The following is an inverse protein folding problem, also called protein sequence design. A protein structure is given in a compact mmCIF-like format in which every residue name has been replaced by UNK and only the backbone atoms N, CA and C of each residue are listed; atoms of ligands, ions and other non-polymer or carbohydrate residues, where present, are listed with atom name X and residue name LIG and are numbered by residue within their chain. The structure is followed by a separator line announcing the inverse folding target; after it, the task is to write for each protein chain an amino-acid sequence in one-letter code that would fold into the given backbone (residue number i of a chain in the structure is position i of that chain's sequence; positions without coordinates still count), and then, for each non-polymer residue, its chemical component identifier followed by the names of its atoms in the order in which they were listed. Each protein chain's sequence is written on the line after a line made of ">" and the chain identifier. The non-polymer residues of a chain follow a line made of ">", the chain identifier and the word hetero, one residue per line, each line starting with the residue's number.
data_IF_215441539931
#
_entry.id   IF_215441539931
#
_cell.length_a   1.000
_cell.length_b   1.000
_cell.length_c   1.000
_cell.angle_alpha   90.00
_cell.angle_beta   90.00
_cell.angle_gamma   90.00
#
_symmetry.space_group_name_H-M   'P 1'
#
loop_
_entity.id
_entity.type
_entity.pdbx_description
1 polymer ?
#
# COMPACT_ATOMS: atom_id res chain seq x y z
N UNK A 1 -18.31 -3.00 90.34
CA UNK A 1 -17.23 -2.98 91.61
C UNK A 1 -15.97 -3.52 90.59
N UNK A 2 -14.81 -2.75 90.47
CA UNK A 2 -13.33 -2.74 90.51
C UNK A 2 -12.54 -4.11 89.94
N UNK A 3 -11.64 -3.59 89.00
CA UNK A 3 -10.94 -2.90 88.67
C UNK A 3 -9.86 -3.80 87.47
N UNK A 4 -9.32 -2.86 86.84
CA UNK A 4 -8.34 -2.73 85.85
C UNK A 4 -7.27 -3.60 86.41
N UNK A 5 -6.22 -4.31 85.42
CA UNK A 5 -4.84 -3.92 85.10
C UNK A 5 -5.07 -4.51 84.20
N UNK A 6 -4.22 -3.82 82.75
CA UNK A 6 -3.36 -3.99 81.37
C UNK A 6 -2.24 -4.04 81.69
N UNK A 7 -1.66 -5.37 81.36
CA UNK A 7 -0.14 -5.64 81.28
C UNK A 7 -0.24 -5.60 79.75
N UNK A 8 0.86 -4.72 79.04
CA UNK A 8 1.18 -4.94 77.61
C UNK A 8 2.86 -5.90 77.78
N UNK A 9 2.66 -7.16 76.64
CA UNK A 9 3.84 -7.55 77.03
C UNK A 9 3.74 -6.93 75.32
N UNK A 10 4.90 -6.27 74.83
CA UNK A 10 5.50 -6.29 73.77
C UNK A 10 6.55 -7.14 73.23
N UNK A 11 5.91 -8.24 72.02
CA UNK A 11 6.65 -9.21 71.57
C UNK A 11 7.21 -8.79 70.26
N UNK A 12 8.55 -8.47 70.40
CA UNK A 12 8.97 -8.23 68.68
C UNK A 12 9.49 -9.69 68.20
N UNK A 13 8.35 -9.68 67.41
CA UNK A 13 8.43 -10.48 65.99
C UNK A 13 9.06 -10.00 64.66
N UNK A 14 10.73 -10.06 64.50
CA UNK A 14 11.02 -10.01 63.45
C UNK A 14 10.98 -10.88 62.36
N UNK A 15 9.50 -10.15 61.77
CA UNK A 15 9.33 -11.30 60.49
C UNK A 15 10.11 -11.14 59.19
N UNK A 16 10.91 -11.32 58.59
CA UNK A 16 11.58 -11.65 57.31
C UNK A 16 10.99 -10.90 56.52
N UNK A 17 11.04 -9.56 55.99
CA UNK A 17 9.89 -9.19 54.78
C UNK A 17 11.10 -9.22 53.27
N UNK A 18 10.60 -10.70 52.72
CA UNK A 18 11.43 -10.93 51.87
C UNK A 18 10.37 -9.96 50.73
N UNK A 19 10.95 -8.70 50.59
CA UNK A 19 10.84 -7.79 49.48
C UNK A 19 10.99 -8.63 48.04
N UNK A 20 9.91 -9.20 47.34
CA UNK A 20 10.10 -9.70 46.24
C UNK A 20 10.19 -8.22 45.49
N UNK A 21 11.31 -8.59 45.08
CA UNK A 21 12.09 -7.58 44.08
C UNK A 21 10.77 -7.75 43.12
N UNK A 22 10.07 -6.72 42.13
CA UNK A 22 9.33 -6.79 40.80
C UNK A 22 10.02 -7.30 40.41
N UNK A 23 9.56 -8.16 39.46
CA UNK A 23 10.00 -8.99 38.45
C UNK A 23 10.34 -7.87 37.34
N UNK A 24 11.07 -7.60 37.54
CA UNK A 24 11.41 -7.21 35.57
C UNK A 24 11.15 -8.08 34.66
N UNK A 25 9.83 -7.31 34.12
CA UNK A 25 9.21 -7.79 32.80
C UNK A 25 10.03 -7.88 31.93
N UNK A 26 10.49 -9.54 31.15
CA UNK A 26 11.28 -9.24 30.18
C UNK A 26 11.09 -8.57 29.12
N UNK A 27 12.19 -7.16 29.02
CA UNK A 27 11.45 -6.26 27.70
C UNK A 27 11.33 -7.04 26.84
N UNK A 28 10.19 -7.33 26.02
CA UNK A 28 9.53 -7.71 24.79
C UNK A 28 10.65 -7.25 23.75
N UNK A 29 10.60 -8.88 23.53
CA UNK A 29 12.44 -8.97 22.17
C UNK A 29 11.75 -9.05 21.41
N UNK A 30 11.28 -8.04 20.37
CA UNK A 30 10.62 -7.32 19.23
C UNK A 30 10.51 -5.76 19.27
N UNK A 31 9.56 -5.67 17.79
CA UNK A 31 8.51 -4.26 17.80
C UNK A 31 7.33 -4.46 18.71
N UNK A 32 6.94 -3.48 19.56
CA UNK A 32 5.82 -3.03 19.95
C UNK A 32 5.54 -1.97 19.38
N UNK A 33 4.03 -1.84 18.75
CA UNK A 33 3.62 -0.64 18.33
C UNK A 33 2.26 -0.08 19.32
N UNK A 34 2.34 1.26 19.29
CA UNK A 34 1.14 1.79 19.70
C UNK A 34 0.71 2.87 18.94
N UNK A 35 -0.43 3.08 18.48
CA UNK A 35 -1.31 3.51 17.70
C UNK A 35 -1.55 5.06 17.84
N UNK A 36 -0.87 6.04 17.26
CA UNK A 36 -1.11 7.33 17.71
C UNK A 36 -2.35 8.56 17.21
N UNK A 37 -2.41 7.56 15.86
CA UNK A 37 -3.65 7.87 15.15
C UNK A 37 -3.90 6.86 13.86
N UNK A 38 -5.00 6.50 13.76
CA UNK A 38 -5.49 5.57 12.49
C UNK A 38 -7.03 6.04 11.98
N UNK A 39 -6.99 6.20 11.01
CA UNK A 39 -8.49 6.83 10.22
C UNK A 39 -9.08 5.19 9.84
N UNK A 40 -10.36 5.15 9.95
CA UNK A 40 -11.06 4.28 8.82
C UNK A 40 -11.10 3.22 8.23
N UNK A 41 -10.64 2.13 8.03
CA UNK A 41 -10.53 1.43 6.55
C UNK A 41 -11.65 0.30 6.58
N UNK A 42 -11.75 -0.23 5.20
CA UNK A 42 -12.34 -1.27 5.45
C UNK A 42 -11.56 -2.74 6.02
N UNK A 43 -12.44 -3.81 5.17
CA UNK A 43 -11.68 -5.32 5.94
C UNK A 43 -10.24 -4.95 4.66
N UNK A 44 -9.44 -6.08 5.26
CA UNK A 44 -8.22 -6.65 4.47
C UNK A 44 -8.89 -7.58 3.31
N UNK A 45 -8.62 -7.10 2.91
CA UNK A 45 -8.47 -8.48 1.11
C UNK A 45 -7.07 -8.78 0.71
N UNK A 46 -6.98 -9.99 -0.14
CA UNK A 46 -6.24 -10.75 -0.57
C UNK A 46 -6.25 -10.98 -1.77
N UNK A 47 -5.75 -10.35 -2.65
CA UNK A 47 -5.17 -10.18 -4.35
C UNK A 47 -4.67 -12.16 -4.86
N UNK A 48 -4.01 -12.26 -3.47
CA UNK A 48 -3.47 -14.27 -3.36
C UNK A 48 -2.77 -14.43 -4.88
N UNK A 49 -2.33 -14.76 -6.00
CA UNK A 49 -1.63 -15.05 -6.64
C UNK A 49 -2.47 -14.07 -8.17
N UNK A 50 -2.17 -13.02 -8.01
CA UNK A 50 -2.32 -12.00 -8.77
C UNK A 50 -1.50 -10.82 -8.67
N UNK A 51 -1.25 -10.13 -9.56
CA UNK A 51 -0.28 -8.54 -9.77
C UNK A 51 -1.47 -7.63 -9.59
N UNK A 52 -2.07 -7.88 -8.85
CA UNK A 52 -3.26 -6.65 -8.75
C UNK A 52 -3.40 -5.84 -7.43
N UNK A 53 -2.25 -5.55 -6.97
CA UNK A 53 -1.98 -4.67 -5.37
C UNK A 53 -2.80 -3.25 -6.20
N UNK A 54 -1.97 -2.66 -6.97
CA UNK A 54 -2.89 -1.32 -7.60
C UNK A 54 -4.02 -1.28 -7.28
N UNK A 55 -4.78 -2.02 -7.89
CA UNK A 55 -6.62 -2.14 -7.88
C UNK A 55 -7.01 -2.17 -6.54
N UNK A 56 -6.35 -3.15 -5.61
CA UNK A 56 -6.93 -3.66 -4.36
C UNK A 56 -6.12 -2.36 -3.49
N UNK A 57 -5.59 -2.21 -3.37
CA UNK A 57 -4.83 -0.94 -2.95
C UNK A 57 -6.02 0.71 -3.02
N UNK A 58 -6.39 1.08 -4.06
CA UNK A 58 -6.73 2.09 -4.59
C UNK A 58 -8.13 1.76 -4.30
N UNK A 59 -8.83 0.80 -4.16
CA UNK A 59 -10.55 0.57 -4.12
C UNK A 59 -10.39 0.60 -2.50
N UNK A 60 -9.47 0.04 -1.49
CA UNK A 60 -9.06 -0.11 -0.54
C UNK A 60 -8.93 1.94 0.07
N UNK A 61 -8.25 2.38 -0.53
CA UNK A 61 -8.44 3.87 -0.56
C UNK A 61 -9.77 4.42 -0.87
N UNK A 62 -10.48 4.55 -2.05
CA UNK A 62 -11.61 4.95 -2.49
C UNK A 62 -12.85 4.26 -1.35
N UNK A 63 -13.19 3.14 -0.61
CA UNK A 63 -13.66 2.62 0.54
C UNK A 63 -13.65 3.77 1.43
N UNK A 64 -11.67 3.78 1.97
CA UNK A 64 -12.04 5.12 2.94
C UNK A 64 -12.51 6.36 2.71
N UNK A 65 -12.28 6.76 1.74
CA UNK A 65 -12.64 7.98 1.09
C UNK A 65 -14.17 7.98 1.60
N UNK A 66 -14.82 6.98 0.72
CA UNK A 66 -16.33 6.62 1.48
C UNK A 66 -16.70 6.97 2.41
N UNK A 67 -16.38 6.03 3.62
CA UNK A 67 -16.15 6.53 5.00
C UNK A 67 -16.32 7.69 5.64
N UNK A 68 -15.00 8.47 5.02
CA UNK A 68 -14.96 9.64 5.57
C UNK A 68 -15.87 10.53 4.96
N UNK A 69 -16.67 10.85 3.83
CA UNK A 69 -17.26 11.30 3.57
C UNK A 69 -19.26 10.53 3.95
N UNK A 70 -18.96 9.66 4.69
CA UNK A 70 -19.97 9.49 5.59
C UNK A 70 -21.23 8.55 4.38
N UNK A 71 -20.40 7.73 3.25
CA UNK A 71 -21.48 7.46 2.64
C UNK A 71 -21.32 5.94 2.88
N UNK A 72 -21.21 5.38 4.20
CA UNK A 72 -21.10 4.03 4.08
C UNK A 72 -20.02 3.10 3.87
N UNK A 73 -20.37 1.68 4.23
CA UNK A 73 -18.84 0.71 4.39
C UNK A 73 -19.12 0.28 2.74
N UNK A 74 -18.62 0.04 1.75
CA UNK A 74 -18.40 -0.04 0.33
C UNK A 74 -17.54 -1.74 0.25
N UNK A 75 -18.08 -2.74 -0.46
CA UNK A 75 -16.80 -3.88 -1.16
C UNK A 75 -17.21 -3.59 -2.40
N UNK A 76 -15.96 -2.68 -2.86
CA UNK A 76 -15.72 -2.79 -4.37
C UNK A 76 -15.07 -3.91 -5.08
N UNK A 77 -15.71 -4.11 -6.23
CA UNK A 77 -15.19 -5.49 -7.37
C UNK A 77 -13.82 -4.86 -8.16
N UNK A 78 -12.29 -5.42 -7.27
CA UNK A 78 -11.12 -5.32 -8.17
C UNK A 78 -11.09 -5.96 -9.41
N UNK A 79 -12.27 -6.53 -9.49
CA UNK A 79 -11.64 -7.66 -10.87
C UNK A 79 -12.66 -6.81 -11.85
N UNK A 80 -13.45 -5.78 -11.90
CA UNK A 80 -14.36 -4.85 -12.58
C UNK A 80 -13.23 -4.11 -13.54
N UNK A 81 -12.39 -3.67 -12.68
CA UNK A 81 -11.29 -2.62 -12.94
C UNK A 81 -10.18 -3.19 -13.58
N UNK A 82 -9.93 -4.38 -12.75
CA UNK A 82 -8.80 -5.47 -13.43
C UNK A 82 -9.01 -5.51 -15.37
N UNK A 83 -10.08 -6.26 -15.37
CA UNK A 83 -11.19 -6.08 -16.68
C UNK A 83 -10.96 -5.26 -17.60
N UNK A 84 -11.49 -3.85 -17.07
CA UNK A 84 -10.87 -2.78 -18.05
C UNK A 84 -9.98 -2.21 -18.01
N UNK A 85 -9.09 -2.40 -17.14
CA UNK A 85 -7.85 -2.05 -17.75
C UNK A 85 -6.97 -2.28 -18.08
N UNK A 86 -6.82 -3.71 -18.10
CA UNK A 86 -6.64 -5.14 -19.13
C UNK A 86 -6.67 -5.03 -20.80
N UNK A 87 -8.10 -4.42 -20.91
CA UNK A 87 -8.65 -4.05 -22.23
C UNK A 87 -8.00 -3.24 -22.72
N UNK A 88 -8.08 -1.73 -21.92
CA UNK A 88 -7.29 -0.62 -22.36
C UNK A 88 -5.55 -0.91 -22.49
N UNK A 89 -4.90 -1.94 -22.07
CA UNK A 89 -3.25 -2.01 -21.55
C UNK A 89 -3.40 -2.45 -22.67
N UNK A 90 -3.91 -3.13 -23.61
CA UNK A 90 -3.78 -4.23 -24.67
C UNK A 90 -3.97 -3.37 -25.70
N UNK A 91 -5.06 -2.45 -25.55
CA UNK A 91 -5.00 -1.78 -26.88
C UNK A 91 -3.71 -0.07 -27.12
N UNK A 92 -3.40 0.04 -26.14
CA UNK A 92 -1.96 0.07 -25.77
C UNK A 92 -0.72 -0.36 -26.35
N UNK A 93 -0.34 -1.55 -26.08
CA UNK A 93 0.48 -2.33 -26.00
C UNK A 93 0.43 -2.19 -28.24
N UNK A 94 -0.47 -2.66 -28.69
CA UNK A 94 -1.22 -2.94 -29.72
C UNK A 94 -0.70 -1.67 -31.01
N UNK A 95 -0.77 -0.30 -29.88
CA UNK A 95 -0.69 0.93 -30.70
C UNK A 95 0.60 1.04 -30.72
N UNK A 96 1.79 0.77 -29.98
CA UNK A 96 2.71 1.46 -29.45
C UNK A 96 3.47 -0.34 -30.34
N UNK A 97 3.10 -0.95 -31.11
CA UNK A 97 3.65 -2.14 -31.82
C UNK A 97 4.52 -3.13 -30.67
N UNK A 98 4.12 -3.44 -29.49
CA UNK A 98 4.69 -4.35 -28.76
C UNK A 98 5.87 -3.50 -27.90
N UNK A 99 6.19 -2.16 -27.94
CA UNK A 99 7.03 -1.61 -27.18
C UNK A 99 6.73 -1.42 -25.97
N UNK A 100 5.59 -1.16 -25.39
CA UNK A 100 4.51 -0.64 -24.25
C UNK A 100 4.58 -2.14 -23.61
N UNK A 101 4.39 -2.14 -22.93
CA UNK A 101 4.47 -3.13 -21.57
C UNK A 101 2.86 -3.88 -21.40
N UNK A 102 2.41 -4.90 -21.55
CA UNK A 102 1.35 -5.84 -21.46
C UNK A 102 1.92 -7.01 -20.24
N UNK A 103 1.44 -6.53 -18.92
CA UNK A 103 1.53 -6.99 -18.10
C UNK A 103 0.49 -6.96 -16.85
N UNK A 104 0.12 -7.30 -15.81
CA UNK A 104 -0.68 -7.43 -15.17
C UNK A 104 -0.97 -6.45 -13.98
N UNK A 105 0.10 -6.00 -13.60
CA UNK A 105 0.64 -4.83 -12.85
C UNK A 105 -0.08 -3.65 -13.47
N UNK A 106 -0.32 -2.55 -12.81
CA UNK A 106 -0.98 -0.84 -13.05
C UNK A 106 -0.91 -0.14 -11.76
N UNK A 107 -1.29 0.93 -12.10
CA UNK A 107 -0.96 2.17 -11.61
C UNK A 107 -2.12 2.63 -10.53
N UNK A 108 -2.13 3.87 -9.55
CA UNK A 108 -3.25 3.94 -8.86
C UNK A 108 -4.45 5.05 -10.03
N UNK A 109 -3.61 5.59 -10.95
CA UNK A 109 -4.32 6.14 -12.18
C UNK A 109 -5.29 5.14 -12.85
N UNK A 110 -5.28 4.25 -12.59
CA UNK A 110 -5.91 3.07 -14.00
C UNK A 110 -7.68 3.23 -12.93
N UNK A 111 -7.38 3.08 -11.35
CA UNK A 111 -8.97 3.57 -11.10
C UNK A 111 -9.58 4.65 -11.14
N UNK A 112 -8.48 5.73 -10.84
CA UNK A 112 -8.94 7.19 -11.42
C UNK A 112 -9.66 7.36 -12.65
N UNK A 113 -8.85 6.37 -13.89
CA UNK A 113 -9.78 6.92 -15.27
C UNK A 113 -10.50 5.84 -15.08
N UNK A 114 -10.51 4.30 -14.52
CA UNK A 114 -11.90 3.19 -14.42
C UNK A 114 -13.25 3.57 -13.99
N UNK A 115 -12.75 4.77 -12.93
CA UNK A 115 -14.29 5.09 -12.12
C UNK A 115 -14.79 6.15 -13.34
N UNK A 116 -13.99 6.92 -13.53
CA UNK A 116 -14.20 8.22 -14.62
C UNK A 116 -15.11 7.45 -15.87
N UNK A 117 -14.39 6.52 -16.71
CA UNK A 117 -14.94 6.45 -18.06
C UNK A 117 -15.84 5.24 -18.14
N UNK A 118 -15.17 4.25 -17.39
CA UNK A 118 -16.12 3.05 -16.65
C UNK A 118 -17.24 2.66 -15.33
N UNK A 119 -17.16 3.66 -14.33
CA UNK A 119 -17.72 3.17 -13.33
C UNK A 119 -17.58 2.54 -12.14
N UNK A 120 -18.27 2.11 -11.73
CA UNK A 120 -18.16 0.82 -10.66
C UNK A 120 -18.79 -0.23 -10.15
N UNK A 121 -18.54 -1.26 -9.60
CA UNK A 121 -19.74 -2.20 -9.59
C UNK A 121 -19.26 -3.15 -8.04
N UNK A 122 -20.32 -2.90 -7.23
CA UNK A 122 -20.00 -3.89 -5.70
C UNK A 122 -19.31 -5.67 -6.51
N UNK A 123 -18.73 -5.85 -5.21
CA UNK A 123 -17.77 -7.03 -5.02
C UNK A 123 -18.42 -8.14 -5.72
N UNK A 124 -19.91 -8.19 -5.14
CA UNK A 124 -21.01 -9.37 -5.34
C UNK A 124 -21.70 -9.47 -6.46
N UNK A 125 -21.55 -8.04 -7.48
CA UNK A 125 -21.94 -8.19 -8.72
C UNK A 125 -21.32 -8.87 -10.09
N UNK A 126 -19.60 -8.60 -9.44
CA UNK A 126 -18.63 -9.00 -10.42
C UNK A 126 -17.35 -9.41 -8.80
N UNK A 127 -17.50 -11.15 -8.69
CA UNK A 127 -16.30 -11.48 -7.87
C UNK A 127 -15.64 -11.51 -9.04
N UNK A 128 -15.31 -11.89 -9.93
CA UNK A 128 -13.86 -11.83 -10.82
C UNK A 128 -13.31 -13.11 -10.33
N UNK A 129 -13.80 -14.45 -10.46
CA UNK A 129 -13.05 -15.47 -10.30
C UNK A 129 -13.85 -16.81 -11.19
N UNK A 130 -13.91 -16.81 -11.92
CA UNK A 130 -14.69 -18.08 -13.06
C UNK A 130 -14.72 -19.28 -13.04
N UNK A 131 -13.27 -19.74 -12.19
CA UNK A 131 -12.15 -20.57 -12.05
C UNK A 131 -12.48 -21.93 -11.28
N UNK A 132 -13.41 -21.44 -9.73
CA UNK A 132 -13.84 -22.29 -9.25
C UNK A 132 -12.70 -22.11 -8.45
N UNK A 133 -11.78 -21.27 -7.92
CA UNK A 133 -11.10 -20.73 -6.74
C UNK A 133 -11.56 -19.82 -5.93
N UNK A 134 -11.50 -19.79 -4.72
CA UNK A 134 -11.99 -18.77 -3.74
C UNK A 134 -11.01 -17.35 -3.97
N UNK A 135 -9.90 -17.48 -4.57
CA UNK A 135 -8.79 -16.64 -4.21
C UNK A 135 -8.31 -16.36 -5.73
N UNK A 136 -8.05 -15.19 -6.45
CA UNK A 136 -7.38 -14.68 -7.13
C UNK A 136 -6.43 -15.74 -7.78
N UNK A 137 -6.47 -16.18 -8.78
CA UNK A 137 -5.37 -17.01 -9.13
C UNK A 137 -4.72 -16.66 -10.93
N UNK A 138 -4.35 -15.35 -11.17
CA UNK A 138 -3.98 -14.62 -12.39
C UNK A 138 -2.81 -15.63 -13.26
N UNK A 139 -2.60 -16.43 -13.04
CA UNK A 139 -0.86 -17.43 -14.09
C UNK A 139 -1.50 -17.94 -14.74
N UNK A 140 -2.74 -18.50 -15.11
CA UNK A 140 -3.11 -18.94 -16.40
C UNK A 140 -3.44 -18.04 -17.51
N UNK A 141 -4.55 -16.91 -17.36
CA UNK A 141 -5.37 -15.61 -17.55
C UNK A 141 -4.45 -14.91 -18.01
N UNK A 142 -2.86 -14.46 -17.35
CA UNK A 142 -2.06 -13.86 -17.84
C UNK A 142 -0.92 -14.24 -19.16
N UNK A 143 -1.20 -15.34 -18.63
CA UNK A 143 -0.18 -16.39 -19.79
C UNK A 143 -0.93 -16.34 -20.72
N UNK A 144 -2.07 -16.60 -20.87
CA UNK A 144 -2.87 -16.72 -22.12
C UNK A 144 -3.47 -15.41 -23.39
N UNK A 145 -3.54 -14.01 -22.31
CA UNK A 145 -3.89 -12.92 -22.48
C UNK A 145 -2.68 -12.37 -23.10
N UNK A 146 -1.44 -12.27 -22.39
CA UNK A 146 -0.27 -11.98 -22.49
C UNK A 146 0.22 -12.93 -24.18
N UNK A 147 0.22 -13.80 -24.06
CA UNK A 147 0.13 -14.53 -25.99
C UNK A 147 -0.10 -14.03 -26.64
N UNK A 148 -1.60 -13.92 -26.59
CA UNK A 148 -2.71 -13.44 -27.15
C UNK A 148 -1.88 -12.07 -27.95
N UNK A 149 -2.25 -10.92 -26.80
CA UNK A 149 -1.49 -9.52 -27.13
C UNK A 149 -0.20 -9.57 -28.10
N UNK A 150 0.76 -9.95 -27.60
CA UNK A 150 1.88 -10.18 -28.23
C UNK A 150 1.78 -10.34 -29.61
N UNK A 151 1.19 -11.49 -29.68
CA UNK A 151 0.97 -11.96 -31.15
C UNK A 151 0.56 -11.30 -31.99
N UNK A 152 -0.56 -10.21 -31.35
CA UNK A 152 -1.15 -8.77 -32.50
C UNK A 152 -0.52 -7.95 -32.62
N UNK A 153 0.22 -7.41 -31.14
CA UNK A 153 0.96 -6.31 -31.18
C UNK A 153 2.73 -6.28 -31.83
N UNK A 154 3.22 -7.47 -31.73
CA UNK A 154 4.85 -8.13 -32.55
C UNK A 154 4.26 -8.80 -33.69
N UNK A 155 3.08 -8.83 -34.04
CA UNK A 155 3.24 -10.12 -35.21
C UNK A 155 3.53 -8.96 -36.60
N UNK A 156 3.48 -9.72 -38.05
CA UNK A 156 3.76 -9.30 -38.91
C UNK A 156 2.87 -8.95 -39.59
N UNK A 157 1.80 -8.76 -39.13
CA UNK A 157 0.51 -7.78 -40.43
C UNK A 157 0.60 -7.01 -40.73
N UNK A 158 0.25 -7.04 -42.07
CA UNK A 158 0.14 -5.37 -42.78
C UNK A 158 -0.93 -4.32 -42.82
N UNK A 159 -1.93 -5.35 -42.06
CA UNK A 159 -2.81 -4.55 -41.65
C UNK A 159 -3.75 -5.86 -40.59
N UNK A 160 -4.24 -4.80 -39.62
CA UNK A 160 -5.20 -5.69 -37.82
C UNK A 160 -5.97 -5.83 -38.69
N UNK A 161 -7.01 -7.13 -38.18
CA UNK A 161 -8.60 -6.99 -38.20
C UNK A 161 -8.85 -6.25 -36.98
N UNK A 162 -10.28 -5.54 -37.18
CA UNK A 162 -11.01 -4.87 -35.92
C UNK A 162 -11.00 -5.97 -34.74
N UNK A 163 -11.31 -6.86 -35.30
CA UNK A 163 -11.86 -8.16 -34.02
C UNK A 163 -10.97 -8.54 -33.18
N UNK A 164 -9.72 -8.22 -32.91
CA UNK A 164 -8.49 -8.75 -32.29
C UNK A 164 -9.27 -8.29 -30.40
N UNK A 165 -9.44 -7.06 -30.60
CA UNK A 165 -9.94 -6.62 -29.18
C UNK A 165 -11.23 -7.69 -28.32
N UNK A 166 -12.38 -7.91 -29.19
CA UNK A 166 -12.97 -9.48 -28.39
C UNK A 166 -12.40 -10.00 -28.39
N UNK A 167 -11.09 -10.67 -28.89
CA UNK A 167 -10.83 -11.72 -28.46
C UNK A 167 -10.19 -11.63 -26.92
N UNK A 168 -9.49 -10.17 -26.69
CA UNK A 168 -8.64 -10.04 -25.75
C UNK A 168 -9.95 -10.40 -24.31
N UNK A 169 -11.28 -9.04 -24.65
CA UNK A 169 -12.32 -9.02 -24.00
C UNK A 169 -12.59 -10.49 -23.88
N UNK A 170 -12.73 -11.12 -24.32
CA UNK A 170 -13.72 -12.58 -24.13
C UNK A 170 -12.71 -13.86 -23.24
N UNK A 171 -11.74 -13.24 -23.63
CA UNK A 171 -10.01 -14.06 -22.36
C UNK A 171 -10.69 -13.53 -21.26
N UNK A 172 -10.47 -12.26 -20.74
CA UNK A 172 -11.06 -11.86 -19.55
C UNK A 172 -12.07 -11.97 -19.36
N UNK A 173 -13.30 -12.17 -20.16
CA UNK A 173 -15.08 -12.52 -19.91
C UNK A 173 -14.79 -14.21 -19.40
N UNK A 174 -14.10 -14.75 -19.58
CA UNK A 174 -14.12 -16.38 -19.35
C UNK A 174 -13.34 -16.72 -17.88
N UNK A 175 -12.00 -16.05 -17.87
CA UNK A 175 -11.59 -16.07 -16.83
C UNK A 175 -11.84 -15.17 -15.73
N UNK A 176 -12.79 -13.58 -15.91
CA UNK A 176 -12.93 -12.54 -14.62
C UNK A 176 -14.46 -12.60 -14.64
N UNK A 177 -15.39 -13.29 -15.72
CA UNK A 177 -16.82 -13.11 -15.80
C UNK A 177 -16.69 -11.61 -16.40
N UNK A 178 -18.07 -12.08 -17.80
CA UNK A 178 -18.56 -10.39 -18.39
C UNK A 178 -18.60 -9.50 -17.38
N UNK A 179 -17.92 -7.95 -17.60
CA UNK A 179 -18.49 -6.80 -16.70
C UNK A 179 -20.07 -6.07 -16.96
N UNK A 180 -20.77 -5.95 -15.74
CA UNK A 180 -22.32 -6.26 -15.82
C UNK A 180 -22.53 -4.65 -16.56
N UNK A 181 -23.98 -4.76 -17.46
CA UNK A 181 -23.89 -3.65 -17.96
C UNK A 181 -25.23 -2.68 -16.97
N UNK A 182 -25.95 -3.91 -15.89
CA UNK A 182 -27.04 -3.10 -15.42
C UNK A 182 -26.77 -4.38 -14.09
N UNK A 183 -26.95 -3.61 -12.72
CA UNK A 183 -27.49 -5.07 -11.71
C UNK A 183 -28.38 -3.63 -10.57
N UNK A 184 -29.22 -4.93 -10.50
CA UNK A 184 -29.61 -4.09 -8.85
C UNK A 184 -28.98 -3.89 -7.15
N UNK A 185 -28.79 -2.78 -6.93
CA UNK A 185 -28.18 -2.48 -5.35
C UNK A 185 -29.25 -1.70 -4.70
N UNK A 186 -29.80 -2.36 -3.49
CA UNK A 186 -30.71 -1.83 -2.43
C UNK A 186 -32.17 -1.61 -3.33
N UNK A 187 -32.73 -2.02 -4.25
CA UNK A 187 -34.14 -2.34 -4.98
C UNK A 187 -33.96 -1.35 -5.72
N UNK A 188 -32.67 -0.90 -6.43
CA UNK A 188 -32.85 0.20 -7.65
C UNK A 188 -31.88 -0.33 -8.47
N UNK A 189 -32.69 -0.82 -10.07
CA UNK A 189 -31.15 -0.73 -11.12
C UNK A 189 -30.51 0.21 -11.43
N UNK A 190 -28.85 -0.29 -11.71
CA UNK A 190 -28.19 0.94 -11.74
C UNK A 190 -26.85 0.28 -12.85
N UNK A 191 -26.63 1.17 -13.83
CA UNK A 191 -25.28 0.64 -14.46
C UNK A 191 -24.31 0.89 -13.99
N UNK A 192 -22.99 0.81 -13.88
CA UNK A 192 -21.39 1.19 -13.28
C UNK A 192 -21.35 2.23 -13.43
N UNK A 193 -21.56 3.29 -14.42
CA UNK A 193 -21.49 4.50 -14.27
C UNK A 193 -22.86 5.41 -13.52
N UNK A 194 -23.98 4.91 -13.68
CA UNK A 194 -24.83 5.31 -12.55
C UNK A 194 -24.88 5.47 -11.07
N UNK A 195 -24.13 4.27 -10.74
CA UNK A 195 -23.83 3.33 -9.51
C UNK A 195 -22.24 4.56 -8.63
N UNK A 196 -21.67 4.47 -9.68
CA UNK A 196 -20.65 5.63 -9.37
C UNK A 196 -21.19 6.95 -9.26
N UNK A 197 -21.83 7.72 -9.81
CA UNK A 197 -21.99 8.86 -9.77
C UNK A 197 -23.08 9.55 -8.82
N UNK A 198 -24.30 8.32 -8.54
CA UNK A 198 -25.12 8.69 -7.44
C UNK A 198 -25.30 7.51 -6.55
N UNK A 199 -24.62 7.06 -6.15
CA UNK A 199 -24.65 6.10 -4.83
C UNK A 199 -23.24 6.36 -4.31
N UNK A 200 -21.62 6.07 -4.94
CA UNK A 200 -20.31 6.63 -4.52
C UNK A 200 -20.60 8.07 -4.23
N UNK A 201 -20.90 8.57 -5.17
CA UNK A 201 -20.86 10.18 -5.83
C UNK A 201 -19.50 10.74 -5.83
N UNK A 202 -18.27 10.19 -6.11
CA UNK A 202 -17.20 10.52 -5.73
C UNK A 202 -16.16 11.32 -7.00
N UNK A 203 -16.08 12.52 -6.50
CA UNK A 203 -15.41 13.64 -7.30
C UNK A 203 -13.64 13.06 -8.13
N UNK A 204 -13.56 12.35 -9.09
CA UNK A 204 -12.18 11.93 -9.44
C UNK A 204 -10.76 13.51 -9.54
N UNK A 205 -11.60 14.24 -9.76
CA UNK A 205 -10.89 15.76 -9.90
C UNK A 205 -10.21 15.81 -8.63
N UNK A 206 -10.98 15.52 -7.50
CA UNK A 206 -10.40 15.48 -5.54
C UNK A 206 -9.07 15.25 -5.82
N UNK A 207 -8.58 14.21 -6.50
CA UNK A 207 -7.71 13.44 -6.39
C UNK A 207 -6.26 13.72 -7.20
N UNK A 208 -5.16 13.75 -6.65
CA UNK A 208 -3.83 14.14 -7.21
C UNK A 208 -3.23 13.10 -6.95
N UNK A 209 -1.73 12.74 -7.92
CA UNK A 209 -0.60 11.54 -7.66
C UNK A 209 0.57 12.58 -7.20
N UNK A 210 1.07 12.15 -6.38
CA UNK A 210 2.58 12.82 -5.93
C UNK A 210 3.44 11.96 -5.48
N UNK A 211 4.51 12.84 -6.12
CA UNK A 211 5.98 12.26 -6.44
C UNK A 211 6.91 12.70 -5.65
N UNK A 212 8.05 12.66 -5.75
CA UNK A 212 9.58 13.65 -5.39
C UNK A 212 10.63 12.58 -5.89
N UNK A 213 11.19 13.37 -6.98
CA UNK A 213 12.27 13.15 -7.56
C UNK A 213 13.30 14.49 -8.36
N UNK A 214 14.42 14.23 -8.28
CA UNK A 214 14.92 15.94 -9.18
C UNK A 214 15.68 15.30 -10.83
N UNK A 215 15.41 14.09 -11.60
CA UNK A 215 15.26 14.11 -12.93
C UNK A 215 14.22 15.37 -13.73
N UNK A 216 13.47 15.74 -12.89
CA UNK A 216 12.20 16.67 -13.68
C UNK A 216 12.26 18.08 -12.32
N UNK A 217 11.95 19.52 -12.72
CA UNK A 217 11.65 20.41 -11.81
C UNK A 217 10.86 20.14 -10.92
N UNK A 218 10.64 20.58 -9.68
CA UNK A 218 9.93 20.66 -8.53
C UNK A 218 8.72 21.57 -8.71
N UNK A 219 7.27 20.69 -8.11
CA UNK A 219 6.39 22.37 -8.59
C UNK A 219 5.47 22.14 -9.99
N UNK A 220 6.14 21.13 -10.94
CA UNK A 220 5.63 20.83 -11.84
C UNK A 220 4.97 19.17 -11.84
N UNK A 221 4.29 19.18 -13.02
CA UNK A 221 3.33 17.49 -13.13
C UNK A 221 4.95 16.96 -14.31
N UNK A 222 5.14 15.86 -13.94
CA UNK A 222 5.66 14.50 -14.80
C UNK A 222 5.08 13.51 -15.16
N UNK A 223 5.01 12.31 -16.12
CA UNK A 223 5.02 11.10 -16.03
C UNK A 223 5.94 10.11 -15.37
N UNK A 224 5.81 9.38 -14.06
CA UNK A 224 6.62 8.91 -13.72
C UNK A 224 7.51 7.97 -14.44
N UNK A 225 8.55 7.61 -15.17
CA UNK A 225 8.55 6.30 -16.14
C UNK A 225 9.23 5.22 -15.68
N UNK A 226 7.57 4.44 -14.97
CA UNK A 226 7.68 3.35 -14.49
C UNK A 226 6.57 2.19 -15.94
N UNK A 227 6.96 1.13 -15.91
CA UNK A 227 6.26 0.61 -16.49
C UNK A 227 4.64 0.05 -16.54
N UNK A 228 4.25 0.08 -15.22
CA UNK A 228 2.57 0.43 -15.30
C UNK A 228 1.77 1.31 -15.14
N UNK A 229 2.90 2.87 -15.58
CA UNK A 229 2.42 3.68 -15.88
C UNK A 229 2.37 4.48 -17.48
N UNK A 230 1.60 3.00 -17.65
CA UNK A 230 1.76 3.22 -20.04
C UNK A 230 0.31 3.93 -19.79
N UNK A 231 -0.38 4.06 -19.38
CA UNK A 231 -1.51 5.72 -19.52
C UNK A 231 -0.50 7.09 -19.68
N UNK A 232 1.01 7.08 -19.21
CA UNK A 232 1.51 8.23 -18.82
C UNK A 232 0.73 9.20 -17.85
N UNK A 233 0.55 8.99 -16.79
CA UNK A 233 -0.66 9.69 -15.97
C UNK A 233 0.81 10.30 -15.09
N UNK A 234 0.14 11.84 -15.29
CA UNK A 234 0.43 12.73 -14.65
C UNK A 234 0.97 13.34 -13.43
N UNK A 235 2.02 13.37 -12.41
CA UNK A 235 2.51 13.51 -10.65
C UNK A 235 2.67 14.68 -10.69
N UNK A 236 2.57 15.23 -9.79
CA UNK A 236 3.16 16.29 -8.98
C UNK A 236 4.51 15.96 -8.38
N UNK A 237 5.41 16.93 -8.60
CA UNK A 237 6.70 16.65 -7.93
C UNK A 237 7.05 17.51 -7.04
N UNK A 238 7.21 17.30 -5.87
CA UNK A 238 7.66 17.80 -4.34
C UNK A 238 9.26 17.83 -3.77
N UNK A 239 9.75 18.43 -3.34
CA UNK A 239 10.96 18.06 -2.67
C UNK A 239 10.32 16.84 -1.50
N UNK A 240 11.33 16.15 -1.31
CA UNK A 240 10.98 15.05 -0.26
C UNK A 240 10.53 15.38 0.68
N UNK A 241 11.15 16.12 1.72
CA UNK A 241 10.09 16.64 3.18
C UNK A 241 8.87 17.17 2.89
N UNK A 242 8.60 18.03 1.68
CA UNK A 242 6.95 18.37 1.48
C UNK A 242 6.16 17.09 1.36
N UNK A 243 6.52 16.04 0.66
CA UNK A 243 5.88 14.88 0.25
C UNK A 243 5.79 14.48 1.69
N UNK A 244 6.71 14.06 2.28
CA UNK A 244 6.51 13.52 4.14
C UNK A 244 5.54 14.17 4.62
N UNK A 245 5.56 15.55 4.43
CA UNK A 245 4.80 16.37 5.33
C UNK A 245 3.23 16.28 4.81
N UNK A 246 3.12 16.38 3.63
CA UNK A 246 1.93 15.74 2.94
C UNK A 246 1.31 14.18 3.07
N UNK A 247 2.13 13.67 3.81
CA UNK A 247 1.84 12.16 4.19
C UNK A 247 1.14 12.08 5.77
N UNK A 248 2.03 13.16 6.63
CA UNK A 248 1.80 12.93 7.62
C UNK A 248 0.30 14.30 7.76
N UNK A 249 -0.04 15.01 7.23
CA UNK A 249 -0.73 16.42 7.00
C UNK A 249 -2.01 15.28 6.74
N UNK A 250 -2.12 14.51 6.14
CA UNK A 250 -3.37 13.74 5.36
C UNK A 250 -3.72 12.37 6.38
N UNK A 251 -2.55 12.03 7.57
CA UNK A 251 -3.41 11.06 8.54
C UNK A 251 -3.67 11.97 9.63
N UNK A 252 -3.31 13.19 10.01
CA UNK A 252 -3.60 13.73 10.68
C UNK A 252 -4.47 14.73 10.54
N UNK A 253 -5.49 14.80 9.31
CA UNK A 253 -6.61 15.85 9.17
C UNK A 253 -7.78 14.38 8.68
N UNK A 254 -7.57 13.31 9.08
CA UNK A 254 -8.48 11.90 8.89
C UNK A 254 -8.89 11.98 7.43
N UNK A 255 -7.52 11.91 6.33
CA UNK A 255 -7.81 11.23 5.50
C UNK A 255 -6.49 9.96 5.24
N UNK A 256 -6.95 8.69 4.15
CA UNK A 256 -5.98 8.13 4.12
C UNK A 256 -5.50 8.56 2.97
N UNK A 257 -4.26 7.22 2.17
CA UNK A 257 -3.81 7.42 0.88
C UNK A 257 -3.52 6.38 -0.04
N UNK A 258 -3.76 5.74 -0.87
CA UNK A 258 -2.59 5.10 -1.60
C UNK A 258 -1.48 5.63 -2.08
N UNK A 259 -0.62 4.55 -1.53
CA UNK A 259 0.57 4.48 -1.45
C UNK A 259 1.64 3.22 -2.22
N UNK A 260 2.32 4.07 -3.21
CA UNK A 260 3.10 3.20 -4.32
C UNK A 260 4.36 3.02 -3.62
N UNK A 261 5.12 1.63 -3.59
CA UNK A 261 6.48 2.02 -2.53
C UNK A 261 7.37 0.63 -3.57
N UNK A 262 8.83 0.78 -3.43
CA UNK A 262 9.22 -0.48 -3.35
C UNK A 262 8.97 -1.42 -2.37
N UNK A 263 9.02 -2.39 -2.39
CA UNK A 263 9.34 -3.36 -1.08
C UNK A 263 10.03 -4.88 -1.40
N UNK A 264 10.76 -4.66 -2.39
CA UNK A 264 11.90 -5.50 -2.76
C UNK A 264 13.05 -5.50 -1.62
N UNK A 265 12.94 -5.20 -0.76
CA UNK A 265 13.94 -4.39 -0.17
C UNK A 265 14.22 -5.36 1.46
N UNK A 266 15.52 -5.99 1.91
CA UNK A 266 15.42 -6.93 3.00
C UNK A 266 14.80 -5.99 4.32
N UNK A 267 14.73 -4.83 4.40
CA UNK A 267 14.11 -4.34 5.53
C UNK A 267 12.09 -4.41 5.25
N UNK A 268 11.53 -4.82 4.40
CA UNK A 268 10.62 -5.01 3.84
C UNK A 268 10.51 -6.53 4.46
N UNK A 269 9.24 -6.71 5.48
CA UNK A 269 9.63 -8.39 6.11
C UNK A 269 8.11 -9.24 5.62
N UNK A 270 8.01 -9.96 5.71
CA UNK A 270 6.64 -11.41 5.82
C UNK A 270 5.65 -10.74 7.02
N UNK A 271 6.94 -10.26 8.31
CA UNK A 271 6.21 -10.21 10.05
C UNK A 271 5.59 -9.15 9.92
N UNK A 272 5.14 -7.83 8.81
CA UNK A 272 4.47 -6.69 8.79
C UNK A 272 5.57 -5.78 9.17
N UNK A 273 6.90 -5.57 8.91
CA UNK A 273 7.72 -4.53 9.07
C UNK A 273 8.59 -3.82 8.07
N UNK A 274 8.56 -3.14 8.01
CA UNK A 274 9.09 -2.13 6.91
C UNK A 274 10.12 -0.92 7.60
N UNK A 275 11.57 -1.30 7.07
CA UNK A 275 12.31 -0.32 7.74
C UNK A 275 13.79 -0.29 6.76
N UNK A 276 14.93 0.76 7.12
CA UNK A 276 15.99 0.86 6.80
C UNK A 276 17.18 0.73 7.03
N UNK A 277 17.17 -0.16 8.70
CA UNK A 277 18.48 0.00 9.45
C UNK A 277 19.82 0.44 9.13
N UNK A 278 20.79 1.23 9.44
CA UNK A 278 21.81 1.38 9.35
C UNK A 278 22.61 0.35 9.79
N UNK A 279 23.16 -0.36 9.13
CA UNK A 279 23.68 -2.14 9.30
C UNK A 279 24.99 -1.63 10.54
N UNK A 280 25.91 -0.10 9.96
CA UNK A 280 27.47 0.11 10.77
C UNK A 280 26.50 0.25 12.14
N UNK A 281 25.51 1.00 12.29
CA UNK A 281 24.99 1.54 13.64
C UNK A 281 24.60 0.44 14.67
N UNK A 282 23.96 -0.23 13.70
CA UNK A 282 23.01 -1.62 14.40
C UNK A 282 24.28 -2.63 15.07
N UNK A 283 25.13 -2.92 14.62
CA UNK A 283 26.36 -3.17 14.90
C UNK A 283 27.08 -3.34 15.93
N UNK A 284 27.40 -1.79 16.33
CA UNK A 284 27.83 -1.15 17.55
C UNK A 284 26.69 -1.10 18.30
N UNK A 285 25.36 -1.22 18.44
CA UNK A 285 24.48 -1.91 19.13
C UNK A 285 24.14 -2.65 19.54
N UNK A 286 24.64 -3.97 18.79
CA UNK A 286 23.98 -4.89 19.30
C UNK A 286 25.08 -6.13 19.60
N UNK A 287 26.49 -5.35 19.89
CA UNK A 287 27.49 -6.16 20.45
C UNK A 287 28.41 -7.02 19.47
N UNK A 288 27.55 -6.94 18.48
CA UNK A 288 27.90 -8.39 17.27
C UNK A 288 29.39 -7.30 16.72
N UNK A 289 30.65 -8.34 17.12
CA UNK A 289 31.58 -8.26 16.15
C UNK A 289 31.70 -8.09 14.96
N UNK A 290 32.82 -7.68 14.15
CA UNK A 290 33.03 -7.24 12.76
C UNK A 290 33.08 -9.18 12.27
N UNK A 291 33.93 -9.75 12.77
CA UNK A 291 33.69 -11.40 12.45
C UNK A 291 32.47 -12.30 12.58
N UNK A 292 31.57 -11.56 13.91
CA UNK A 292 29.88 -12.01 13.81
C UNK A 292 29.36 -11.85 12.33
N UNK A 293 29.44 -10.51 12.23
CA UNK A 293 28.79 -9.95 11.02
C UNK A 293 28.93 -10.72 9.01
N UNK A 294 30.74 -11.05 9.45
CA UNK A 294 30.91 -11.45 8.45
C UNK A 294 30.58 -13.16 7.85
N UNK A 295 30.61 -13.75 9.28
CA UNK A 295 30.03 -15.05 9.59
C UNK A 295 28.39 -15.35 8.77
N UNK A 296 27.68 -14.30 9.05
CA UNK A 296 26.37 -14.65 9.38
C UNK A 296 26.11 -14.45 7.60
N UNK A 297 24.91 -15.43 7.47
CA UNK A 297 23.81 -15.61 6.11
C UNK A 297 23.57 -14.28 6.05
N UNK A 298 22.67 -14.04 4.55
CA UNK A 298 21.84 -13.02 4.36
C UNK A 298 21.08 -12.79 4.98
N UNK A 299 20.06 -14.39 5.30
CA UNK A 299 18.97 -14.12 6.23
C UNK A 299 19.26 -14.11 7.31
N UNK A 300 20.49 -14.36 7.94
CA UNK A 300 20.26 -14.67 9.33
C UNK A 300 20.84 -12.85 10.04
N UNK A 301 21.56 -11.87 9.02
CA UNK A 301 21.93 -10.63 8.98
C UNK A 301 20.38 -9.87 8.92
N UNK A 302 19.77 -10.18 7.69
CA UNK A 302 18.26 -9.23 7.40
C UNK A 302 17.33 -9.94 8.74
N UNK A 303 17.41 -11.23 9.15
CA UNK A 303 16.35 -11.03 10.66
C UNK A 303 17.60 -10.56 11.97
N UNK A 304 18.05 -10.20 12.12
CA UNK A 304 19.01 -9.31 13.00
C UNK A 304 18.46 -7.69 13.04
N UNK A 305 18.35 -7.35 12.06
CA UNK A 305 18.37 -6.02 11.11
C UNK A 305 16.94 -5.60 11.68
N UNK A 306 16.12 -6.58 11.12
CA UNK A 306 14.38 -6.65 11.13
C UNK A 306 13.87 -6.98 12.44
N UNK A 307 14.63 -7.92 13.46
CA UNK A 307 14.37 -8.27 14.55
C UNK A 307 13.48 -6.99 15.80
N UNK A 308 13.98 -6.04 15.72
CA UNK A 308 14.08 -4.96 16.89
C UNK A 308 14.18 -4.01 16.38
N UNK A 309 13.51 -2.53 16.75
CA UNK A 309 13.95 -1.10 16.30
C UNK A 309 15.43 -1.10 16.49
N UNK A 310 16.03 -0.26 15.34
CA UNK A 310 17.39 -0.56 15.03
C UNK A 310 17.11 1.31 14.79
N UNK A 311 18.49 2.22 14.89
CA UNK A 311 18.77 3.48 13.67
C UNK A 311 18.48 2.30 12.74
N UNK A 312 17.72 3.87 11.69
CA UNK A 312 17.80 3.93 10.28
C UNK A 312 18.91 4.84 9.98
N UNK A 313 18.77 4.69 8.40
CA UNK A 313 19.93 5.42 7.92
C UNK A 313 19.41 7.06 7.68
N UNK A 314 19.69 8.24 7.21
CA UNK A 314 19.06 9.36 7.52
C UNK A 314 18.88 9.50 6.04
N UNK A 315 17.58 9.41 5.69
CA UNK A 315 17.63 9.50 3.80
C UNK A 315 17.25 11.52 3.03
N UNK A 316 18.30 11.08 2.20
CA UNK A 316 18.51 12.42 1.52
C UNK A 316 17.65 12.71 0.06
N UNK A 317 17.66 13.32 -0.44
CA UNK A 317 16.81 13.47 -1.57
C UNK A 317 17.64 12.69 -2.36
N UNK A 318 18.58 12.88 -2.43
CA UNK A 318 20.20 12.58 -3.74
C UNK A 318 19.92 11.35 -3.77
N UNK A 319 19.97 10.68 -2.01
CA UNK A 319 20.30 9.16 -2.45
C UNK A 319 18.88 8.29 -3.05
N UNK A 320 17.50 9.21 -2.20
CA UNK A 320 16.65 8.72 -3.33
C UNK A 320 16.57 8.87 -5.01
N UNK A 321 17.01 9.68 -5.63
CA UNK A 321 16.92 9.64 -7.42
C UNK A 321 18.14 8.76 -7.63
N UNK A 322 19.47 8.48 -7.05
CA UNK A 322 20.54 7.74 -6.81
C UNK A 322 19.59 5.75 -7.44
N UNK A 323 18.49 5.82 -5.83
CA UNK A 323 18.13 4.54 -5.62
C UNK A 323 17.01 4.02 -7.04
N UNK A 324 16.39 5.41 -7.32
CA UNK A 324 15.23 5.26 -8.97
C UNK A 324 16.63 4.99 -10.25
N UNK A 325 17.64 5.78 -10.21
CA UNK A 325 18.20 5.91 -11.87
C UNK A 325 18.89 4.74 -11.84
N UNK A 326 19.46 4.16 -10.63
CA UNK A 326 20.64 2.49 -10.63
C UNK A 326 19.56 1.14 -10.20
N UNK A 327 18.03 1.50 -10.27
CA UNK A 327 17.18 0.12 -10.18
C UNK A 327 17.23 -0.23 -9.21
N UNK A 328 17.64 0.50 -7.80
CA UNK A 328 17.03 0.02 -6.51
C UNK A 328 15.79 0.07 -5.77
N UNK A 329 15.17 1.23 -6.73
CA UNK A 329 13.82 1.45 -6.64
C UNK A 329 13.03 1.58 -7.63
N UNK A 330 12.53 0.18 -7.98
CA UNK A 330 11.40 0.27 -9.54
C UNK A 330 10.29 -0.41 -9.29
N UNK A 331 9.90 -1.51 -8.38
CA UNK A 331 8.65 -2.09 -7.93
C UNK A 331 7.55 -1.35 -7.47
N UNK A 332 6.65 -0.71 -7.78
CA UNK A 332 5.48 -0.18 -7.51
C UNK A 332 4.17 -0.88 -7.12
N UNK A 333 4.73 -1.36 -5.91
CA UNK A 333 3.33 -2.43 -5.17
C UNK A 333 2.76 -1.11 -4.43
N UNK A 334 1.20 -1.36 -5.01
CA UNK A 334 0.56 -0.72 -4.30
C UNK A 334 -0.33 -0.88 -2.49
N UNK A 335 -0.23 -0.35 -1.81
CA UNK A 335 -0.58 -0.31 -0.89
C UNK A 335 -1.51 1.14 -0.12
N UNK A 336 -2.40 0.57 0.74
CA UNK A 336 -3.01 2.19 1.74
C UNK A 336 -2.47 2.59 2.85
N UNK A 337 -1.69 4.04 3.17
CA UNK A 337 -1.50 3.81 4.48
C UNK A 337 -2.73 4.81 5.20
N UNK A 338 -3.21 4.77 6.35
CA UNK A 338 -4.47 4.78 7.30
C UNK A 338 -3.78 5.67 8.38
N UNK A 339 -2.46 5.40 9.21
CA UNK A 339 -2.44 5.59 10.36
C UNK A 339 -0.93 6.07 10.65
N UNK A 340 -0.86 6.23 11.80
CA UNK A 340 0.79 6.35 12.75
C UNK A 340 0.92 6.17 13.68
N UNK A 341 1.62 4.78 13.95
CA UNK A 341 1.76 4.34 15.32
C UNK A 341 3.66 4.81 15.95
N UNK A 342 3.68 4.61 17.15
CA UNK A 342 4.71 4.73 17.72
C UNK A 342 5.40 3.36 17.94
N UNK A 343 7.31 2.88 18.04
CA UNK A 343 7.32 1.52 18.81
C UNK A 343 7.77 2.17 20.25
N UNK A 344 7.70 1.56 20.96
CA UNK A 344 8.59 1.03 22.43
C UNK A 344 9.54 2.31 22.90
N UNK A 345 10.36 2.55 21.33
CA UNK A 345 11.19 3.27 21.60
C UNK A 345 10.60 4.93 21.27
N UNK A 346 9.77 5.22 20.92
CA UNK A 346 9.05 6.17 20.54
C UNK A 346 9.18 7.11 19.24
N UNK A 347 10.10 6.25 18.57
CA UNK A 347 10.15 6.00 17.01
C UNK A 347 8.42 6.29 16.11
N UNK A 348 8.16 7.20 15.06
CA UNK A 348 6.86 6.80 14.55
C UNK A 348 6.93 5.72 12.85
N UNK A 349 5.85 5.29 12.81
CA UNK A 349 5.86 4.05 12.09
C UNK A 349 4.08 4.34 11.21
N UNK A 350 4.20 4.43 9.90
CA UNK A 350 2.97 4.51 9.27
C UNK A 350 2.46 3.11 9.38
N UNK A 351 0.98 3.09 9.15
CA UNK A 351 0.42 1.54 9.32
C UNK A 351 -0.46 1.84 8.21
N UNK A 352 -0.11 0.35 7.63
CA UNK A 352 -0.06 0.24 6.23
C UNK A 352 -1.12 -0.78 6.49
N UNK A 353 -2.10 -0.88 5.28
CA UNK A 353 -2.40 -1.94 4.69
C UNK A 353 -2.64 -2.41 3.47
N UNK A 354 -2.13 -3.69 3.80
CA UNK A 354 -1.75 -4.91 2.45
C UNK A 354 -2.78 -5.63 2.17
N UNK A 355 -2.61 -6.18 1.25
CA UNK A 355 -3.91 -6.82 0.21
C UNK A 355 -3.47 -8.49 0.37
N UNK A 356 -2.57 -8.67 1.01
CA UNK A 356 -1.97 -10.16 0.69
C UNK A 356 -2.76 -10.88 2.24
N UNK A 357 -4.08 -10.76 2.12
CA UNK A 357 -5.00 -11.37 3.40
C UNK A 357 -4.40 -11.05 4.98
N UNK A 358 -4.64 -11.78 6.10
CA UNK A 358 -4.28 -11.99 6.86
C UNK A 358 -2.83 -12.50 7.48
N UNK A 359 -2.01 -12.29 6.55
CA UNK A 359 -0.43 -12.41 6.83
C UNK A 359 -0.08 -11.61 7.50
N UNK A 360 1.31 -12.61 8.06
CA UNK A 360 1.90 -11.91 9.08
C UNK A 360 1.57 -11.72 10.01
N UNK A 361 2.63 -11.05 11.61
CA UNK A 361 2.15 -11.12 12.79
C UNK A 361 1.08 -10.09 12.93
N UNK A 362 0.89 -9.01 11.78
CA UNK A 362 0.17 -7.93 12.44
C UNK A 362 -1.71 -8.28 11.01
N UNK A 363 -1.77 -9.66 11.23
CA UNK A 363 -2.87 -10.38 10.49
C UNK A 363 -3.23 -9.15 9.23
N UNK A 364 -2.34 -8.43 8.31
CA UNK A 364 -2.19 -7.88 6.93
C UNK A 364 -2.10 -6.35 7.22
N UNK A 365 -1.60 -6.12 8.26
CA UNK A 365 -0.82 -4.83 8.80
C UNK A 365 0.75 -4.61 8.44
N UNK A 366 0.91 -3.67 8.11
CA UNK A 366 2.53 -3.40 7.85
C UNK A 366 2.27 -2.16 8.96
N UNK A 367 4.22 -2.09 9.48
CA UNK A 367 4.04 -0.75 9.62
C UNK A 367 5.79 -0.30 9.00
N UNK A 368 5.42 0.68 8.70
CA UNK A 368 6.62 1.33 7.87
C UNK A 368 7.32 2.26 8.43
N UNK A 369 8.42 2.40 8.71
CA UNK A 369 9.05 3.16 9.62
C UNK A 369 8.89 4.81 8.33
N UNK A 370 9.12 6.11 8.82
CA UNK A 370 9.29 7.20 8.16
C UNK A 370 10.35 7.13 7.31
N UNK A 371 11.45 6.72 7.76
CA UNK A 371 12.92 6.29 6.54
C UNK A 371 12.74 5.82 5.74
N UNK A 372 11.68 4.32 6.11
CA UNK A 372 11.80 3.62 4.72
C UNK A 372 10.46 3.97 3.75
N UNK A 373 9.11 5.33 4.40
CA UNK A 373 8.34 5.51 3.58
C UNK A 373 9.12 6.80 2.48
N UNK A 374 9.73 7.38 3.21
CA UNK A 374 10.76 8.89 2.97
C UNK A 374 11.97 7.95 1.58
N UNK A 375 12.67 6.65 1.89
CA UNK A 375 13.42 6.71 0.24
C UNK A 375 12.55 6.08 -0.45
N UNK A 376 11.70 4.65 0.02
CA UNK A 376 11.05 3.92 -0.99
C UNK A 376 9.72 4.02 -1.70
N UNK A 377 9.04 5.40 -1.18
CA UNK A 377 8.22 5.52 -1.73
C UNK A 377 8.28 5.79 -3.16
N UNK A 378 7.30 5.56 -4.42
CA UNK A 378 7.38 5.80 -5.71
C UNK A 378 6.45 6.64 -6.08
N UNK A 379 5.01 6.65 -5.51
CA UNK A 379 3.83 8.05 -5.35
C UNK A 379 2.88 7.78 -4.71
N UNK A 380 1.90 8.65 -4.58
CA UNK A 380 0.59 8.66 -3.69
C UNK A 380 -0.44 8.84 -4.61
N UNK A 381 -1.66 8.75 -3.73
CA UNK A 381 -2.87 9.27 -4.54
C UNK A 381 -3.53 9.69 -3.62
N UNK A 382 -4.06 10.82 -3.49
CA UNK A 382 -4.26 11.15 -2.00
C UNK A 382 -5.24 12.57 -2.21
N UNK A 383 -6.37 12.87 -1.33
CA UNK A 383 -7.32 13.99 -1.80
C UNK A 383 -6.83 14.82 -1.84
N UNK A 384 -7.03 16.11 -2.89
CA UNK A 384 -6.47 17.13 -2.37
C UNK A 384 -6.57 18.35 -1.18
N UNK A 385 -7.56 17.70 -0.29
CA UNK A 385 -8.12 18.74 0.56
C UNK A 385 -6.86 18.37 1.86
N UNK A 386 -6.27 17.40 1.72
CA UNK A 386 -5.33 16.58 2.80
C UNK A 386 -4.19 17.54 2.83
N UNK A 387 -3.72 18.18 1.55
CA UNK A 387 -2.46 18.47 1.01
C UNK A 387 -2.61 19.89 1.63
N UNK A 388 -1.45 20.01 2.62
CA UNK A 388 -1.15 21.17 3.49
C UNK A 388 -1.34 22.79 2.79
N UNK A 389 -2.11 23.67 3.16
CA UNK A 389 -2.52 25.18 2.02
C UNK A 389 -0.98 25.61 1.46
N UNK A 390 -0.30 25.55 2.24
CA UNK A 390 1.22 26.17 1.63
C UNK A 390 1.73 25.46 0.52
N UNK A 391 1.88 24.12 0.28
CA UNK A 391 1.53 23.22 -0.33
C UNK A 391 1.33 23.71 -1.76
N UNK A 392 -0.70 22.80 -1.04
CA UNK A 392 -1.28 23.30 -2.24
C UNK A 392 -1.23 24.44 -3.06
N UNK A 393 -0.68 26.13 -2.46
CA UNK A 393 -0.55 27.03 -2.98
C UNK A 393 0.51 26.79 -4.41
N UNK A 394 1.65 26.46 -3.98
CA UNK A 394 3.08 25.88 -4.89
C UNK A 394 2.51 25.12 -6.24
N UNK A 395 1.74 24.16 -6.04
CA UNK A 395 0.58 23.35 -6.85
C UNK A 395 -0.29 24.07 -8.00
N UNK A 396 -0.49 25.03 -7.24
CA UNK A 396 -1.62 25.68 -8.26
C UNK A 396 -3.00 25.20 -8.14
N UNK A 397 -3.05 24.83 -7.02
CA UNK A 397 -4.63 24.40 -6.45
C UNK A 397 -5.15 25.21 -5.93
#
# INVERSE_FOLDING_TARGET
>A
MNKLILVAVAGLCFGNIYAKNPKKDKAEEGFVFTTVKENPITSIKNQNRSSTCWSFSSLGFLESELLREGKGEFDLSEMFVVHKTMEDRAVNYVRYHGDASFSPGGSFEDIVFCYKNYGMVPQDVMPGIEYGDSLPNHNELDAVAGAYVQAIGKGNQSKLSPVWKKGVTAIYDTYLGECPKEFTYKGKTYTPRTFADEVLGLNMNDYVSLTSYTHHPFYQTFSIEVQDNWRNALSYNLPIDELMEVMDNAINNGYTFAWGADVSEEGFTRDGIAVCPNAEKGAELTGSDMAHWLGLSKADKRKELTSKPLPEIEVTQEMRQVAFDNWETTDDHGMLIYGIAKDQNGKEYYMVKNSWGLSGKYKGIWYASKAFAKYKTMNILVNKKAIPAHIAKKLGF
#
